data_IF_415044704860
#
_entry.id   IF_415044704860
#
_cell.length_a   1.000
_cell.length_b   1.000
_cell.length_c   1.000
_cell.angle_alpha   90.00
_cell.angle_beta   90.00
_cell.angle_gamma   90.00
#
_symmetry.space_group_name_H-M   'P 1'
#
loop_
_entity.id
_entity.type
_entity.pdbx_description
1 polymer ?
#
# COMPACT_ATOMS: atom_id res chain seq x y z
N UNK A 1 4.85 25.37 1.59
CA UNK A 1 3.34 24.11 1.46
C UNK A 1 3.40 22.85 1.64
N UNK A 2 3.23 21.85 2.78
CA UNK A 2 3.01 20.44 2.55
C UNK A 2 2.55 20.51 1.28
N UNK A 3 2.62 19.30 0.74
CA UNK A 3 1.48 18.55 -0.17
C UNK A 3 0.59 18.39 -0.19
N UNK A 4 0.44 17.83 1.45
CA UNK A 4 -1.37 17.53 1.64
C UNK A 4 -2.24 18.86 1.41
N UNK A 5 -1.58 19.63 1.89
CA UNK A 5 -2.37 21.55 2.10
C UNK A 5 -2.94 21.36 0.52
N UNK A 6 -2.29 21.06 -0.43
CA UNK A 6 -2.88 21.45 -1.61
C UNK A 6 -3.72 20.69 -2.70
N UNK A 7 -3.83 19.46 -2.17
CA UNK A 7 -4.91 18.44 -2.74
C UNK A 7 -6.33 18.74 -2.10
N UNK A 8 -5.58 18.84 -0.54
CA UNK A 8 -7.34 18.73 0.24
C UNK A 8 -8.11 20.10 0.16
N UNK A 9 -7.05 21.61 0.09
CA UNK A 9 -7.70 22.68 0.06
C UNK A 9 -8.40 22.97 -1.50
N UNK A 10 -8.03 22.63 -2.77
CA UNK A 10 -8.71 22.30 -3.60
C UNK A 10 -10.02 21.71 -3.84
N UNK A 11 -9.97 20.42 -3.11
CA UNK A 11 -11.78 19.62 -3.03
C UNK A 11 -12.41 20.39 -2.50
N UNK A 12 -12.42 21.11 -1.31
CA UNK A 12 -13.25 22.05 -0.66
C UNK A 12 -14.39 23.04 -1.10
N UNK A 13 -13.63 23.53 -2.57
CA UNK A 13 -13.92 23.91 -3.42
C UNK A 13 -15.36 23.81 -4.42
N UNK A 14 -15.03 22.55 -4.92
CA UNK A 14 -15.46 21.72 -6.06
C UNK A 14 -16.86 21.41 -5.72
N UNK A 15 -17.55 22.24 -7.04
CA UNK A 15 -19.12 21.53 -6.67
C UNK A 15 -19.51 19.68 -6.97
N UNK A 16 -20.53 19.68 -6.25
CA UNK A 16 -20.48 18.25 -6.28
C UNK A 16 -20.21 17.35 -8.05
N UNK A 17 -20.59 17.78 -9.05
CA UNK A 17 -20.96 17.52 -10.37
C UNK A 17 -19.64 17.70 -10.93
N UNK A 18 -18.73 18.66 -10.43
CA UNK A 18 -17.33 18.79 -11.45
C UNK A 18 -16.55 18.08 -10.67
N UNK A 19 -15.98 17.68 -9.03
CA UNK A 19 -15.61 17.22 -8.66
C UNK A 19 -15.86 15.44 -9.04
N UNK A 20 -16.83 14.99 -9.46
CA UNK A 20 -16.65 13.68 -9.68
C UNK A 20 -16.27 13.46 -11.16
N UNK A 21 -16.42 14.16 -11.88
CA UNK A 21 -15.91 13.85 -13.81
C UNK A 21 -14.37 14.15 -13.48
N UNK A 22 -13.80 14.78 -12.81
CA UNK A 22 -12.48 14.68 -12.54
C UNK A 22 -11.70 13.46 -11.86
N UNK A 23 -12.37 13.24 -10.89
CA UNK A 23 -12.43 11.77 -9.97
C UNK A 23 -12.24 10.69 -11.20
N UNK A 24 -13.30 10.39 -11.80
CA UNK A 24 -13.91 9.68 -12.51
C UNK A 24 -12.77 9.00 -13.47
N UNK A 25 -11.80 10.08 -14.13
CA UNK A 25 -10.99 10.01 -14.91
C UNK A 25 -9.64 9.67 -14.59
N UNK A 26 -9.34 9.76 -13.13
CA UNK A 26 -8.31 9.49 -11.86
C UNK A 26 -8.75 7.52 -11.64
N UNK A 27 -9.78 7.72 -11.39
CA UNK A 27 -9.85 5.70 -11.08
C UNK A 27 -10.62 5.01 -11.61
N UNK A 28 -10.30 5.28 -12.85
CA UNK A 28 -10.35 4.45 -14.02
C UNK A 28 -9.50 3.69 -14.63
N UNK A 29 -9.63 2.38 -14.34
CA UNK A 29 -8.80 1.05 -14.15
C UNK A 29 -8.60 0.56 -15.62
N UNK A 30 -7.80 1.84 -16.54
CA UNK A 30 -7.80 1.62 -17.87
C UNK A 30 -6.01 1.47 -18.07
N UNK A 31 -4.90 0.66 -18.56
CA UNK A 31 -3.90 0.81 -18.12
C UNK A 31 -3.17 1.23 -19.60
N UNK A 32 -3.59 2.66 -20.09
CA UNK A 32 -3.15 3.77 -20.95
C UNK A 32 -1.84 4.57 -20.21
N UNK A 33 -0.69 4.89 -21.34
CA UNK A 33 0.27 5.99 -20.90
C UNK A 33 -0.18 7.15 -20.83
N UNK A 34 0.22 7.74 -19.08
CA UNK A 34 -0.96 8.92 -19.20
C UNK A 34 -1.14 9.40 -18.45
N UNK A 35 -1.99 8.28 -17.92
CA UNK A 35 -3.30 8.16 -16.56
C UNK A 35 -2.20 7.92 -15.11
N UNK A 36 -3.25 7.80 -14.35
CA UNK A 36 -2.71 8.00 -12.48
C UNK A 36 -1.98 6.59 -12.73
N UNK A 37 -3.01 5.37 -13.10
CA UNK A 37 -2.95 3.94 -12.73
C UNK A 37 -2.30 3.09 -13.44
N UNK A 38 -1.69 3.65 -14.50
CA UNK A 38 -0.54 3.26 -15.37
C UNK A 38 0.59 3.52 -14.66
N UNK A 39 0.84 4.85 -13.84
CA UNK A 39 1.97 5.20 -13.10
C UNK A 39 2.08 3.92 -12.21
N UNK A 40 1.13 3.86 -10.95
CA UNK A 40 0.11 3.08 -10.01
C UNK A 40 1.04 2.17 -10.29
N UNK A 41 0.57 1.13 -11.37
CA UNK A 41 0.91 -0.12 -11.71
C UNK A 41 2.82 -0.21 -11.80
N UNK A 42 3.30 0.72 -12.74
CA UNK A 42 4.39 0.94 -12.67
C UNK A 42 5.53 1.18 -11.33
N UNK A 43 4.98 1.95 -10.52
CA UNK A 43 5.54 2.05 -9.23
C UNK A 43 5.02 0.59 -8.10
N UNK A 44 4.19 -0.12 -8.31
CA UNK A 44 3.88 -1.19 -8.05
C UNK A 44 4.63 -2.63 -8.13
N UNK A 45 4.99 -2.69 -9.24
CA UNK A 45 6.23 -3.38 -10.22
C UNK A 45 7.37 -2.68 -9.74
N UNK A 46 7.69 -1.67 -9.35
CA UNK A 46 9.31 -1.42 -9.12
C UNK A 46 9.49 -2.19 -7.45
N UNK A 47 8.40 -1.69 -6.81
CA UNK A 47 7.98 -2.07 -5.63
C UNK A 47 8.44 -3.78 -5.54
N UNK A 48 7.44 -4.20 -6.19
CA UNK A 48 7.84 -5.96 -6.18
C UNK A 48 8.98 -6.06 -6.38
N UNK A 49 9.92 -6.01 -7.09
CA UNK A 49 11.28 -6.25 -7.36
C UNK A 49 12.09 -6.10 -6.20
N UNK A 50 12.02 -4.96 -5.40
CA UNK A 50 12.53 -4.61 -4.03
C UNK A 50 12.42 -5.36 -3.05
N UNK A 51 11.08 -5.89 -2.83
CA UNK A 51 10.60 -6.75 -1.93
C UNK A 51 11.38 -8.69 -2.20
N UNK A 52 11.72 -8.82 -3.83
CA UNK A 52 12.06 -10.25 -3.82
C UNK A 52 13.44 -10.00 -3.73
N UNK A 53 14.07 -8.84 -3.89
CA UNK A 53 15.11 -9.10 -3.54
C UNK A 53 15.42 -9.01 -1.98
N UNK A 54 14.79 -8.09 -1.06
CA UNK A 54 14.81 -8.50 0.52
C UNK A 54 14.02 -9.70 0.90
N UNK A 55 13.92 -10.86 0.03
CA UNK A 55 13.02 -11.91 0.92
C UNK A 55 14.08 -13.02 0.04
N UNK A 56 15.17 -12.61 -0.70
CA UNK A 56 15.89 -13.22 -1.04
C UNK A 56 17.50 -13.30 -0.16
N UNK A 57 17.62 -12.05 0.37
CA UNK A 57 18.37 -11.79 1.36
C UNK A 57 18.26 -12.49 2.59
N UNK A 58 16.60 -12.32 2.92
CA UNK A 58 16.14 -12.97 4.51
C UNK A 58 16.45 -14.81 4.03
N UNK A 59 16.12 -15.26 2.85
CA UNK A 59 16.25 -16.59 2.62
C UNK A 59 17.59 -16.85 3.20
N UNK A 60 18.76 -16.32 2.26
CA UNK A 60 19.78 -16.52 2.54
C UNK A 60 20.43 -16.30 3.91
N UNK A 61 20.30 -15.41 4.87
CA UNK A 61 20.16 -15.40 5.96
C UNK A 61 19.19 -16.10 6.91
N UNK A 62 18.40 -16.87 6.42
CA UNK A 62 17.92 -17.91 7.44
C UNK A 62 18.71 -19.52 7.32
N UNK A 63 19.04 -19.58 5.63
CA UNK A 63 20.68 -20.50 5.25
C UNK A 63 21.40 -20.38 6.53
N UNK A 64 21.87 -19.63 6.83
CA UNK A 64 22.71 -19.22 8.04
C UNK A 64 22.71 -19.04 9.68
N UNK A 65 21.21 -19.13 10.01
CA UNK A 65 20.92 -19.52 10.99
C UNK A 65 20.21 -18.36 11.74
N UNK A 66 20.25 -17.19 10.65
CA UNK A 66 19.30 -16.12 10.98
C UNK A 66 17.91 -15.90 11.40
N UNK A 67 17.44 -14.81 12.15
CA UNK A 67 15.85 -14.87 12.12
C UNK A 67 15.17 -14.66 11.29
N UNK A 68 14.31 -15.70 10.90
CA UNK A 68 13.35 -15.75 10.02
C UNK A 68 12.31 -14.86 10.02
N UNK A 69 11.59 -14.26 9.25
CA UNK A 69 9.80 -14.32 9.31
C UNK A 69 9.17 -15.28 9.15
N UNK A 70 8.34 -15.53 9.72
CA UNK A 70 7.31 -16.35 9.84
C UNK A 70 6.29 -16.91 8.40
N UNK A 71 6.52 -15.62 7.77
CA UNK A 71 6.04 -16.16 5.60
C UNK A 71 7.56 -16.90 5.40
N UNK A 72 8.67 -16.73 5.77
CA UNK A 72 9.81 -17.33 4.86
C UNK A 72 9.46 -18.99 5.33
N UNK A 73 9.10 -19.37 6.38
CA UNK A 73 9.26 -20.74 7.20
C UNK A 73 8.09 -20.88 6.90
N UNK A 74 6.82 -20.50 6.50
CA UNK A 74 5.69 -21.11 6.54
C UNK A 74 5.69 -22.18 4.60
N UNK A 75 5.85 -22.94 5.05
CA UNK A 75 6.12 -24.09 4.47
C UNK A 75 3.96 -24.67 4.00
N UNK A 76 3.76 -24.81 2.71
CA UNK A 76 2.31 -25.84 1.97
C UNK A 76 2.14 -27.19 2.94
N UNK A 77 1.30 -27.28 2.96
CA UNK A 77 0.87 -28.77 3.53
C UNK A 77 1.20 -29.57 2.25
N UNK A 78 2.08 -29.64 1.32
CA UNK A 78 2.37 -30.00 0.29
C UNK A 78 4.20 -30.36 0.55
N UNK A 79 4.69 -29.82 1.84
CA UNK A 79 6.02 -29.72 2.06
C UNK A 79 6.74 -28.80 1.49
N UNK A 80 6.33 -27.80 0.19
CA UNK A 80 6.71 -26.83 -0.32
C UNK A 80 7.00 -25.57 -0.11
N UNK A 81 8.39 -24.82 0.03
CA UNK A 81 8.27 -23.63 0.13
C UNK A 81 7.88 -22.36 -0.59
N UNK A 82 6.81 -21.83 0.01
CA UNK A 82 5.95 -20.59 -0.71
C UNK A 82 6.75 -20.11 -1.70
N UNK A 83 6.30 -20.12 -3.49
CA UNK A 83 7.09 -19.00 -3.95
C UNK A 83 7.45 -17.06 -3.56
N UNK A 84 8.54 -16.69 -3.92
CA UNK A 84 9.16 -15.37 -3.69
C UNK A 84 7.37 -14.52 -4.27
N UNK A 85 7.82 -14.04 -4.96
CA UNK A 85 6.15 -14.13 -5.60
C UNK A 85 5.32 -13.92 -4.79
N UNK A 86 4.37 -14.90 -4.03
CA UNK A 86 3.26 -15.05 -3.57
C UNK A 86 3.70 -14.31 -2.00
N UNK A 87 5.01 -14.61 -1.69
CA UNK A 87 5.53 -14.23 -0.41
C UNK A 87 5.60 -12.60 -0.26
N UNK A 88 6.10 -12.03 -1.76
CA UNK A 88 5.75 -10.62 -1.92
C UNK A 88 4.53 -10.39 -2.05
N UNK A 89 3.53 -10.38 -2.91
CA UNK A 89 2.11 -10.17 -2.70
C UNK A 89 1.65 -10.07 -1.52
N UNK A 90 1.68 -11.25 -0.54
CA UNK A 90 1.21 -11.23 1.27
C UNK A 90 1.93 -9.88 1.60
N UNK A 91 3.20 -10.22 1.91
CA UNK A 91 3.89 -8.58 2.28
C UNK A 91 3.13 -7.33 1.81
N UNK A 92 3.07 -7.07 0.53
CA UNK A 92 2.74 -5.54 -0.22
C UNK A 92 1.05 -5.95 0.44
N UNK A 93 0.20 -6.91 0.40
CA UNK A 93 -1.15 -6.83 1.02
C UNK A 93 -1.17 -6.35 2.27
N UNK A 94 -0.25 -6.49 3.09
CA UNK A 94 -0.61 -6.53 4.53
C UNK A 94 -0.08 -4.94 4.87
N UNK A 95 1.05 -4.69 4.45
CA UNK A 95 1.71 -2.99 4.17
C UNK A 95 0.48 -2.90 3.85
N UNK A 96 -0.16 -2.45 2.91
CA UNK A 96 -1.43 -1.78 2.63
C UNK A 96 -2.62 -1.26 3.17
N UNK A 97 -2.85 -2.78 3.94
CA UNK A 97 -4.23 -2.72 5.15
C UNK A 97 -3.30 -2.20 5.92
N UNK A 98 -2.49 -2.02 6.78
CA UNK A 98 -1.64 -1.08 7.78
C UNK A 98 -1.77 0.51 7.22
N UNK A 99 -1.58 0.62 6.26
CA UNK A 99 -1.45 2.20 5.72
C UNK A 99 -3.07 2.62 6.01
N UNK A 100 -3.50 2.21 4.88
CA UNK A 100 -4.99 2.26 4.88
C UNK A 100 -5.70 2.42 6.37
N UNK A 101 -5.55 1.27 7.22
CA UNK A 101 -5.90 1.19 8.66
C UNK A 101 -5.79 2.49 9.79
N UNK A 102 -4.20 2.75 9.40
CA UNK A 102 -3.47 3.90 10.22
C UNK A 102 -4.54 5.54 9.44
N UNK A 103 -4.66 5.31 8.47
CA UNK A 103 -5.20 6.51 7.53
C UNK A 103 -6.45 7.01 7.96
N UNK A 104 -7.12 5.78 8.18
CA UNK A 104 -9.07 5.55 9.11
C UNK A 104 -9.09 5.74 9.88
N UNK A 105 -8.03 5.45 10.72
CA UNK A 105 -7.56 5.98 12.15
C UNK A 105 -7.75 7.18 12.62
N UNK A 106 -6.58 7.89 11.94
CA UNK A 106 -6.16 9.16 11.74
C UNK A 106 -7.35 10.19 11.29
N UNK A 107 -7.83 9.87 10.33
CA UNK A 107 -9.27 10.50 9.74
C UNK A 107 -10.02 10.48 10.88
N UNK A 108 -10.75 9.41 11.68
CA UNK A 108 -11.78 9.31 12.46
C UNK A 108 -11.44 10.13 13.30
N UNK A 109 -9.93 9.82 14.33
CA UNK A 109 -9.63 10.61 15.21
C UNK A 109 -10.28 11.93 15.40
N UNK A 110 -9.89 12.46 13.88
CA UNK A 110 -9.54 14.04 13.30
C UNK A 110 -11.68 14.11 13.42
N UNK A 111 -12.17 13.15 13.10
CA UNK A 111 -14.12 13.85 13.31
C UNK A 111 -14.40 13.61 14.48
N UNK A 112 -13.85 13.45 15.45
CA UNK A 112 -14.43 13.43 16.78
C UNK A 112 -13.77 14.26 17.89
N UNK A 113 -13.67 15.59 18.37
CA UNK A 113 -12.72 16.01 18.49
C UNK A 113 -13.36 16.52 20.26
N UNK A 114 -14.59 15.33 20.77
CA UNK A 114 -14.60 15.13 21.90
C UNK A 114 -14.01 14.26 22.78
N UNK A 115 -13.24 13.64 21.70
CA UNK A 115 -12.28 12.49 22.47
C UNK A 115 -10.90 12.98 22.50
N UNK A 116 -10.59 13.49 21.29
CA UNK A 116 -8.99 14.11 21.31
C UNK A 116 -8.53 14.65 22.73
N UNK A 117 -9.35 15.49 23.26
CA UNK A 117 -9.01 15.85 24.46
C UNK A 117 -8.52 15.52 25.49
N UNK A 118 -9.08 13.76 25.75
CA UNK A 118 -8.50 13.25 26.75
C UNK A 118 -7.88 12.07 26.44
N UNK A 119 -6.53 12.06 25.28
CA UNK A 119 -6.36 11.23 24.90
C UNK A 119 -5.04 12.32 25.47
#
# INVERSE_FOLDING_TARGET
MPFWDREWGSCEKASPHESFQETLMHCLMINVPGNIFYQANKAAAAIRKDWIIVIKGKKQAMASGGPASHMIKATDPSGKSMPEVEITNKIMGLRHAVATTTAFLIKYVGLIPKYMKKL
#
